data_IF_557425489328
#
_entry.id   IF_557425489328
#
_cell.length_a   1.000
_cell.length_b   1.000
_cell.length_c   1.000
_cell.angle_alpha   90.00
_cell.angle_beta   90.00
_cell.angle_gamma   90.00
#
_symmetry.space_group_name_H-M   'P 1'
#
loop_
_entity.id
_entity.type
_entity.pdbx_description
1 polymer ?
#
# COMPACT_ATOMS: atom_id res chain seq x y z
N UNK A 1 -7.19 15.87 -2.68
CA UNK A 1 -5.84 15.28 -2.35
C UNK A 1 -5.54 16.82 -1.71
N UNK A 2 -4.30 16.81 -0.65
CA UNK A 2 -4.28 18.19 0.35
C UNK A 2 -3.28 18.83 -0.40
N UNK A 3 -3.64 20.17 -0.15
CA UNK A 3 -2.14 21.29 -0.35
C UNK A 3 -1.02 20.80 0.47
N UNK A 4 0.14 21.32 -0.36
CA UNK A 4 1.55 20.99 0.30
C UNK A 4 2.01 19.82 0.47
N UNK A 5 1.83 18.77 -0.26
CA UNK A 5 2.23 17.69 -0.87
C UNK A 5 2.08 17.24 -2.32
N UNK A 6 3.10 16.62 -2.63
CA UNK A 6 3.61 16.10 -4.21
C UNK A 6 2.92 14.76 -4.02
N UNK A 7 1.96 14.84 -5.02
CA UNK A 7 1.34 13.22 -5.21
C UNK A 7 2.05 12.70 -6.65
N UNK A 8 2.34 11.53 -6.16
CA UNK A 8 2.69 10.32 -7.52
C UNK A 8 2.05 9.54 -7.73
N UNK A 9 1.03 8.79 -8.95
CA UNK A 9 0.36 7.76 -9.09
C UNK A 9 0.91 6.50 -9.35
N UNK A 10 1.32 5.51 -8.99
CA UNK A 10 2.43 4.89 -9.33
C UNK A 10 1.12 3.34 -9.65
N UNK A 11 0.98 3.03 -11.01
CA UNK A 11 0.06 1.89 -11.38
C UNK A 11 1.52 1.02 -12.37
N UNK A 12 1.68 -0.27 -11.22
CA UNK A 12 1.65 -1.29 -12.03
C UNK A 12 0.90 -2.61 -12.35
N UNK A 13 1.15 -3.17 -13.67
CA UNK A 13 0.27 -3.90 -14.64
C UNK A 13 1.06 -5.18 -15.38
N UNK A 14 0.44 -6.17 -15.46
CA UNK A 14 0.57 -7.63 -16.00
C UNK A 14 1.80 -6.90 -17.61
N UNK A 15 2.72 -7.34 -17.75
CA UNK A 15 3.40 -6.77 -18.57
C UNK A 15 2.75 -7.70 -20.12
N UNK A 16 2.01 -8.23 -19.75
CA UNK A 16 0.89 -8.86 -20.92
C UNK A 16 -0.44 -9.05 -21.17
N UNK A 17 -0.81 -7.80 -20.32
CA UNK A 17 -2.06 -7.02 -19.80
C UNK A 17 -2.68 -6.82 -21.83
N UNK A 18 -3.85 -7.39 -22.26
CA UNK A 18 -4.24 -6.63 -23.28
C UNK A 18 -4.38 -5.69 -23.95
N UNK A 19 -4.46 -4.51 -23.24
CA UNK A 19 -4.94 -3.21 -23.44
C UNK A 19 -3.13 -2.50 -23.31
N UNK A 20 -2.52 -2.73 -22.13
CA UNK A 20 -1.66 -1.61 -22.07
C UNK A 20 -0.32 -2.16 -22.60
N UNK A 21 -0.31 -3.49 -23.06
CA UNK A 21 0.95 -3.91 -23.60
C UNK A 21 1.29 -3.28 -25.65
N UNK A 22 -0.25 -2.55 -25.78
CA UNK A 22 -0.24 -2.32 -26.86
C UNK A 22 0.22 -0.90 -26.90
N UNK A 23 1.08 -0.53 -28.30
CA UNK A 23 2.26 0.05 -28.60
C UNK A 23 1.59 1.71 -28.53
N UNK A 24 1.78 2.52 -27.77
CA UNK A 24 1.30 4.00 -27.77
C UNK A 24 -0.14 4.12 -26.43
N UNK A 25 -0.66 2.91 -25.98
CA UNK A 25 -1.74 3.38 -25.00
C UNK A 25 -1.24 3.65 -23.43
N UNK A 26 0.08 3.05 -23.02
CA UNK A 26 0.61 3.43 -22.15
C UNK A 26 0.67 4.99 -22.06
N UNK A 27 0.87 5.34 -23.30
CA UNK A 27 1.76 7.29 -23.36
C UNK A 27 0.17 8.16 -23.47
N UNK A 28 -0.73 7.77 -24.07
CA UNK A 28 -2.59 7.41 -23.85
C UNK A 28 -2.76 8.06 -22.65
N UNK A 29 -2.85 6.90 -21.42
CA UNK A 29 -3.12 6.79 -20.15
C UNK A 29 -2.61 7.93 -19.66
N UNK A 30 -1.47 7.97 -19.84
CA UNK A 30 -0.52 8.98 -18.98
C UNK A 30 -0.92 10.43 -19.32
N UNK A 31 -1.03 10.96 -20.58
CA UNK A 31 -1.75 12.42 -20.84
C UNK A 31 -3.13 12.26 -20.49
N UNK A 32 -4.32 11.48 -21.05
CA UNK A 32 -5.36 11.55 -20.01
C UNK A 32 -5.53 12.07 -18.91
N UNK A 33 -4.71 11.17 -17.89
CA UNK A 33 -4.49 11.30 -16.36
C UNK A 33 -4.23 12.92 -16.37
N UNK A 34 -2.92 13.44 -17.12
CA UNK A 34 -2.90 14.55 -16.34
C UNK A 34 -4.13 15.16 -17.22
N UNK A 35 -4.91 15.39 -17.97
CA UNK A 35 -6.11 16.44 -18.33
C UNK A 35 -7.10 16.06 -17.43
N UNK A 36 -7.66 14.92 -17.03
CA UNK A 36 -8.45 14.61 -15.79
C UNK A 36 -7.94 14.94 -14.41
N UNK A 37 -6.95 15.39 -14.33
CA UNK A 37 -6.13 16.19 -12.70
C UNK A 37 -5.61 17.56 -13.16
N UNK A 38 -6.48 18.28 -13.55
CA UNK A 38 -5.66 20.02 -13.97
C UNK A 38 -5.35 20.61 -13.49
N UNK A 39 -5.87 20.37 -11.65
CA UNK A 39 -5.80 20.81 -10.97
C UNK A 39 -4.92 20.62 -9.65
N UNK A 40 -4.38 19.21 -10.04
CA UNK A 40 -3.42 18.65 -8.90
C UNK A 40 -2.27 18.21 -9.95
N UNK A 41 -0.70 18.67 -9.35
CA UNK A 41 0.23 17.87 -9.68
C UNK A 41 0.78 16.57 -9.86
N UNK A 42 0.03 15.78 -9.89
CA UNK A 42 0.45 14.37 -9.87
C UNK A 42 1.30 13.95 -10.99
N UNK A 43 2.24 13.29 -10.47
CA UNK A 43 2.99 12.56 -11.65
C UNK A 43 2.33 11.25 -11.82
N UNK A 44 2.20 10.47 -13.28
CA UNK A 44 1.56 9.76 -13.04
C UNK A 44 2.91 8.44 -13.54
N UNK A 45 2.89 7.41 -13.08
CA UNK A 45 3.97 6.49 -13.58
C UNK A 45 2.99 5.10 -13.53
N UNK A 46 3.16 4.63 -14.71
CA UNK A 46 3.29 3.11 -15.46
C UNK A 46 4.30 2.52 -15.42
N UNK A 47 4.13 0.75 -14.35
CA UNK A 47 5.26 0.01 -14.67
C UNK A 47 4.50 -1.08 -14.99
N UNK A 48 4.90 -1.94 -16.00
CA UNK A 48 5.22 -3.35 -15.99
C UNK A 48 6.05 -4.29 -15.79
N UNK A 49 5.12 -5.18 -15.20
CA UNK A 49 5.72 -5.99 -14.51
C UNK A 49 5.52 -7.84 -15.10
N UNK A 50 6.86 -8.71 -14.75
CA UNK A 50 6.77 -9.72 -15.59
C UNK A 50 5.93 -11.16 -14.59
N UNK A 51 5.17 -10.52 -14.10
CA UNK A 51 4.87 -11.15 -12.82
C UNK A 51 3.54 -11.43 -13.51
N UNK A 52 2.30 -12.36 -14.44
CA UNK A 52 0.71 -12.14 -14.03
C UNK A 52 -0.39 -12.35 -13.01
N UNK A 53 -1.37 -11.54 -12.90
CA UNK A 53 -2.12 -12.29 -11.52
C UNK A 53 -1.68 -12.05 -10.40
N UNK A 54 -0.28 -11.40 -10.01
CA UNK A 54 0.18 -11.31 -8.76
C UNK A 54 0.17 -10.17 -7.81
N UNK A 55 -0.91 -9.49 -7.93
CA UNK A 55 -1.11 -7.90 -7.09
C UNK A 55 -0.30 -7.62 -6.38
N UNK A 56 -0.48 -8.67 -4.91
CA UNK A 56 0.86 -8.15 -3.62
C UNK A 56 2.13 -8.25 -4.62
N UNK A 57 2.41 -8.69 -5.38
CA UNK A 57 3.77 -8.34 -6.05
C UNK A 57 4.06 -6.94 -7.01
N UNK A 58 2.98 -6.93 -7.47
CA UNK A 58 2.96 -5.36 -8.63
C UNK A 58 3.16 -4.62 -7.51
N UNK A 59 2.15 -4.48 -6.16
CA UNK A 59 2.63 -2.92 -5.41
C UNK A 59 3.48 -3.29 -4.72
N UNK A 60 3.67 -4.46 -4.21
CA UNK A 60 4.93 -4.12 -3.60
C UNK A 60 6.63 -3.73 -4.52
N UNK A 61 7.07 -4.19 -5.68
CA UNK A 61 7.66 -3.08 -6.69
C UNK A 61 7.34 -1.86 -7.12
N UNK A 62 6.07 -1.26 -7.31
CA UNK A 62 5.72 0.14 -7.55
C UNK A 62 5.85 0.85 -6.33
N UNK A 63 5.78 0.28 -4.96
CA UNK A 63 5.94 0.69 -4.06
C UNK A 63 7.49 0.89 -3.35
N UNK A 64 8.33 -0.31 -4.11
CA UNK A 64 9.92 0.10 -3.73
C UNK A 64 10.02 0.92 -5.28
N UNK A 65 9.98 0.48 -6.47
CA UNK A 65 10.05 2.07 -7.16
C UNK A 65 9.85 3.57 -6.44
N UNK A 66 8.89 3.20 -6.09
CA UNK A 66 8.50 5.02 -5.80
C UNK A 66 9.49 5.52 -4.46
N UNK A 67 9.66 4.32 -3.35
CA UNK A 67 10.98 4.64 -2.42
C UNK A 67 11.78 4.77 -3.13
N UNK A 68 12.52 4.27 -4.68
CA UNK A 68 13.84 4.68 -4.81
C UNK A 68 13.55 5.57 -5.99
N UNK A 69 12.55 6.12 -6.18
CA UNK A 69 12.16 7.80 -6.85
C UNK A 69 12.10 8.96 -5.60
N UNK A 70 12.23 8.97 -4.15
CA UNK A 70 12.41 9.92 -3.25
C UNK A 70 11.17 9.50 -2.69
N UNK A 71 9.84 8.95 -2.52
CA UNK A 71 8.97 9.31 -1.71
C UNK A 71 8.81 9.17 -0.59
N UNK A 72 8.10 9.97 0.37
CA UNK A 72 8.24 9.89 1.41
C UNK A 72 7.36 9.17 2.36
N UNK A 73 6.01 9.02 2.10
CA UNK A 73 4.87 8.49 2.11
C UNK A 73 4.24 7.19 0.84
N UNK A 74 3.89 5.77 1.61
CA UNK A 74 3.08 5.25 0.46
C UNK A 74 1.69 4.74 0.84
N UNK A 75 0.75 4.83 0.05
CA UNK A 75 -0.85 4.53 0.37
C UNK A 75 -1.41 3.47 -0.76
N UNK A 76 -1.93 2.33 -0.39
CA UNK A 76 -2.16 1.38 -1.36
C UNK A 76 -3.36 1.56 -1.05
N UNK A 77 -4.15 2.11 -2.58
CA UNK A 77 -5.37 2.23 -2.87
C UNK A 77 -5.67 0.81 -4.02
N UNK A 78 -6.78 0.46 -3.96
CA UNK A 78 -7.49 -0.09 -5.35
C UNK A 78 -8.15 0.83 -6.17
N UNK A 79 -8.68 0.33 -7.21
CA UNK A 79 -9.01 1.21 -9.06
C UNK A 79 -10.45 0.64 -7.92
N UNK A 80 -11.31 0.56 -7.31
CA UNK A 80 -13.12 0.40 -6.62
C UNK A 80 -13.22 1.59 -5.70
N UNK A 81 -12.22 2.16 -5.38
CA UNK A 81 -12.26 3.27 -3.82
C UNK A 81 -12.62 3.83 -4.10
N UNK A 82 -13.41 4.89 -3.33
CA UNK A 82 -13.18 6.35 -3.50
C UNK A 82 -13.50 6.45 -1.90
N UNK A 83 -12.57 7.55 -1.95
CA UNK A 83 -12.15 8.66 -0.66
C UNK A 83 -12.96 9.48 -0.65
N UNK A 84 -14.17 9.52 0.73
CA UNK A 84 -14.85 10.14 1.03
C UNK A 84 -14.12 11.75 1.63
N UNK A 85 -13.34 11.26 2.67
CA UNK A 85 -13.02 12.18 3.82
C UNK A 85 -11.68 13.18 2.77
N UNK A 86 -12.01 14.58 2.72
CA UNK A 86 -10.99 15.29 2.02
C UNK A 86 -9.94 15.70 3.45
N UNK A 87 -8.47 15.65 2.94
CA UNK A 87 -7.63 15.95 4.38
C UNK A 87 -6.89 14.48 5.09
N UNK A 88 -7.54 13.98 4.08
CA UNK A 88 -6.92 12.23 4.44
C UNK A 88 -5.35 12.72 4.56
N UNK A 89 -4.61 13.05 3.31
CA UNK A 89 -3.20 12.78 4.08
C UNK A 89 -2.66 13.41 5.35
N UNK A 90 -2.60 14.72 5.44
CA UNK A 90 -2.23 15.25 6.67
C UNK A 90 -2.42 14.38 8.10
N UNK A 91 -3.76 13.78 7.85
CA UNK A 91 -4.29 13.06 9.09
C UNK A 91 -3.26 11.64 9.13
N UNK A 92 -2.76 10.91 7.87
CA UNK A 92 -2.28 10.00 8.16
C UNK A 92 -0.80 10.33 8.41
N UNK A 93 -0.36 11.15 7.85
CA UNK A 93 1.08 11.74 7.99
C UNK A 93 1.37 12.13 9.44
N UNK A 94 0.35 12.79 10.00
CA UNK A 94 0.27 13.33 11.34
C UNK A 94 0.51 11.89 12.27
N UNK A 95 -0.41 10.91 11.84
CA UNK A 95 -0.91 9.73 13.06
C UNK A 95 0.21 8.58 13.38
N UNK A 96 1.15 8.94 12.11
CA UNK A 96 2.62 7.95 11.98
C UNK A 96 3.63 9.02 12.50
N UNK A 97 3.61 10.15 12.56
CA UNK A 97 4.59 11.01 12.91
C UNK A 97 5.05 11.12 14.92
N UNK A 98 3.22 10.86 14.88
CA UNK A 98 3.05 10.37 16.61
C UNK A 98 3.51 9.24 16.99
N UNK A 99 3.68 8.58 16.26
CA UNK A 99 4.70 7.60 16.70
C UNK A 99 6.10 7.24 17.06
N UNK A 100 6.03 6.10 18.13
CA UNK A 100 7.58 6.42 18.78
C UNK A 100 8.49 5.32 18.28
N UNK A 101 9.27 4.78 17.40
CA UNK A 101 10.03 6.53 16.77
C UNK A 101 8.54 6.88 15.88
N UNK A 102 8.96 8.64 15.34
CA UNK A 102 8.06 9.10 14.72
C UNK A 102 8.51 8.39 13.18
N UNK A 103 6.94 7.96 12.54
CA UNK A 103 7.18 7.56 10.92
C UNK A 103 7.10 5.78 10.99
N UNK A 104 7.33 4.93 12.42
CA UNK A 104 7.17 3.65 12.23
C UNK A 104 6.05 3.09 12.72
N UNK A 105 4.93 2.62 11.92
CA UNK A 105 4.17 2.08 11.93
C UNK A 105 3.68 2.09 10.51
N UNK A 106 1.98 1.87 10.87
CA UNK A 106 1.17 1.66 9.73
C UNK A 106 -0.33 1.96 9.96
N UNK A 107 -0.72 3.04 9.38
CA UNK A 107 -2.22 3.61 9.74
C UNK A 107 -2.80 3.29 8.26
N UNK A 108 -4.15 3.41 8.53
CA UNK A 108 -5.62 3.16 7.34
C UNK A 108 -6.84 3.76 7.63
N UNK A 109 -7.56 3.74 6.79
CA UNK A 109 -8.79 4.63 7.50
C UNK A 109 -9.75 3.76 7.69
N UNK A 110 -10.87 3.92 8.55
CA UNK A 110 -11.83 3.49 9.03
C UNK A 110 -13.05 3.10 7.80
N UNK A 111 -13.23 1.99 7.25
CA UNK A 111 -14.13 1.89 6.04
C UNK A 111 -15.38 0.63 6.86
N UNK A 112 -16.61 1.03 6.46
CA UNK A 112 -17.66 0.00 6.83
C UNK A 112 -18.06 -1.19 5.26
N UNK A 113 -17.35 -2.33 5.28
CA UNK A 113 -17.35 -3.18 4.25
C UNK A 113 -16.22 -4.10 3.84
N UNK A 114 -16.34 -5.56 4.04
CA UNK A 114 -14.91 -6.10 3.88
C UNK A 114 -14.36 -6.60 5.56
N UNK A 115 -13.22 -7.06 5.31
CA UNK A 115 -12.55 -7.67 6.42
C UNK A 115 -11.91 -6.43 7.32
N UNK A 116 -12.41 -6.08 8.34
CA UNK A 116 -12.36 -4.80 9.40
C UNK A 116 -11.63 -5.05 10.56
N UNK A 117 -10.93 -6.27 9.90
CA UNK A 117 -10.00 -6.55 11.28
C UNK A 117 -8.50 -6.39 10.90
N UNK A 118 -8.10 -5.96 9.22
CA UNK A 118 -6.97 -5.90 8.72
C UNK A 118 -7.23 -4.52 8.14
N UNK A 119 -6.02 -3.92 7.91
CA UNK A 119 -5.73 -2.64 7.02
C UNK A 119 -5.68 -3.17 5.92
N UNK A 120 -6.73 -3.10 4.74
CA UNK A 120 -6.61 -3.45 3.56
C UNK A 120 -6.66 -2.26 2.80
N UNK A 121 -6.43 -1.01 3.21
CA UNK A 121 -6.31 0.25 2.58
C UNK A 121 -4.56 0.85 3.56
N UNK A 122 -3.54 0.11 3.36
CA UNK A 122 -2.22 0.77 4.26
C UNK A 122 -1.51 1.81 3.82
N UNK A 123 -1.36 2.51 4.52
CA UNK A 123 -0.76 3.93 4.74
C UNK A 123 0.98 3.79 5.87
N UNK A 124 2.19 3.97 4.94
CA UNK A 124 3.06 3.83 5.45
C UNK A 124 4.02 4.71 5.30
N UNK A 125 5.33 5.29 6.13
CA UNK A 125 6.21 6.26 5.75
C UNK A 125 7.33 5.04 4.93
N UNK A 126 8.25 5.73 4.61
CA UNK A 126 9.62 5.51 4.26
C UNK A 126 10.03 4.47 4.74
N UNK A 127 10.25 4.75 6.16
CA UNK A 127 10.90 3.71 6.97
C UNK A 127 10.44 2.47 6.84
N UNK A 128 8.76 2.23 6.56
CA UNK A 128 8.93 1.00 6.26
C UNK A 128 9.76 -0.09 5.25
N UNK A 129 10.21 0.70 4.10
CA UNK A 129 10.71 -0.04 2.67
C UNK A 129 12.30 0.11 3.70
N UNK A 130 12.72 1.34 4.47
CA UNK A 130 14.21 1.08 5.01
C UNK A 130 14.70 -0.27 5.73
N UNK A 131 13.30 -0.55 6.82
CA UNK A 131 13.29 -1.53 7.80
C UNK A 131 13.38 -3.03 7.04
N UNK A 132 12.35 -3.25 5.98
CA UNK A 132 11.97 -4.47 5.91
C UNK A 132 12.82 -4.59 4.44
N UNK A 133 13.31 -3.72 3.38
CA UNK A 133 13.67 -3.99 1.98
C UNK A 133 12.57 -3.76 1.04
N UNK A 134 11.56 -4.06 1.21
CA UNK A 134 10.14 -4.40 0.72
C UNK A 134 8.90 -3.83 1.45
N UNK A 135 7.58 -3.61 0.84
CA UNK A 135 6.48 -3.71 1.49
C UNK A 135 5.68 -4.49 1.25
N UNK A 136 5.61 -5.99 0.68
CA UNK A 136 5.09 -6.57 1.10
C UNK A 136 5.99 -7.91 1.30
N UNK A 137 6.23 -9.11 1.85
CA UNK A 137 7.03 -10.55 1.40
C UNK A 137 6.80 -11.00 0.39
N UNK A 138 7.88 -11.55 -0.05
CA UNK A 138 7.38 -12.10 -1.70
C UNK A 138 6.74 -13.54 -1.58
N UNK A 139 6.92 -13.88 -0.10
CA UNK A 139 6.03 -14.99 -0.17
C UNK A 139 4.22 -15.07 -0.32
N UNK A 140 3.61 -14.05 -0.48
CA UNK A 140 2.45 -13.51 -0.74
C UNK A 140 2.35 -12.79 -2.07
N UNK A 141 1.63 -13.61 -2.80
CA UNK A 141 1.17 -13.89 -4.35
C UNK A 141 0.38 -12.35 -4.95
N UNK A 142 -0.82 -12.80 -4.49
CA UNK A 142 -1.77 -12.09 -4.39
C UNK A 142 -2.81 -11.91 -3.00
N UNK A 143 -2.66 -12.79 -1.58
CA UNK A 143 -3.28 -12.86 -0.67
C UNK A 143 -2.56 -12.07 0.33
N UNK A 144 -3.14 -11.93 1.93
CA UNK A 144 -1.95 -12.08 2.95
C UNK A 144 -1.13 -10.29 3.13
N UNK A 145 -1.12 -10.18 1.76
CA UNK A 145 -0.32 -8.65 2.46
C UNK A 145 -0.68 -7.56 3.58
N UNK A 146 -2.27 -7.27 3.19
CA UNK A 146 -2.79 -6.39 4.25
C UNK A 146 -2.81 -7.41 5.67
N UNK A 147 -2.94 -8.37 5.51
CA UNK A 147 -2.82 -9.33 7.01
C UNK A 147 -1.60 -9.11 7.80
N UNK A 148 -0.31 -9.39 7.00
CA UNK A 148 0.84 -9.14 7.32
C UNK A 148 1.80 -8.05 7.67
N UNK A 149 0.66 -6.82 7.07
CA UNK A 149 1.53 -5.66 7.11
C UNK A 149 0.89 -5.25 8.51
N UNK A 150 -0.23 -5.52 8.76
CA UNK A 150 -1.64 -5.34 9.81
C UNK A 150 -0.67 -5.64 10.87
N UNK A 151 -0.49 -6.92 10.75
CA UNK A 151 0.05 -8.66 11.71
C UNK A 151 1.36 -7.74 12.37
N UNK A 152 2.57 -7.44 11.55
CA UNK A 152 3.85 -6.81 12.31
C UNK A 152 4.11 -6.21 12.94
N UNK A 153 3.04 -4.90 12.61
CA UNK A 153 2.86 -3.63 13.30
C UNK A 153 1.86 -3.51 14.17
N UNK A 154 0.67 -4.42 13.99
CA UNK A 154 -0.13 -4.96 15.62
C UNK A 154 0.57 -5.44 17.22
N UNK A 155 0.00 -5.04 18.07
CA UNK A 155 -0.57 -3.50 18.34
C UNK A 155 -0.45 -2.45 18.15
N UNK A 156 0.84 -2.40 18.69
CA UNK A 156 1.60 -1.01 19.25
C UNK A 156 1.26 -0.19 18.09
N UNK A 157 1.69 -0.02 17.21
CA UNK A 157 2.17 0.71 15.62
C UNK A 157 1.30 0.60 14.51
N UNK A 158 -0.10 -0.03 14.87
CA UNK A 158 -0.77 -0.12 13.69
C UNK A 158 -2.02 0.90 14.47
N UNK A 159 -2.46 1.61 13.21
CA UNK A 159 -3.82 2.42 13.34
C UNK A 159 -4.95 2.74 12.46
N UNK A 160 -5.86 2.59 13.02
CA UNK A 160 -7.40 3.14 11.76
C UNK A 160 -7.48 3.86 12.49
N UNK A 161 -7.70 5.18 11.38
CA UNK A 161 -8.08 6.29 12.06
C UNK A 161 -9.49 6.46 11.29
N UNK A 162 -10.67 6.52 12.25
CA UNK A 162 -11.94 6.96 12.38
C UNK A 162 -12.66 8.06 11.90
N UNK A 163 -11.31 9.17 11.75
CA UNK A 163 -11.93 10.42 10.80
C UNK A 163 -11.95 10.56 9.21
N UNK A 164 -10.87 9.27 8.87
CA UNK A 164 -10.53 8.98 7.70
C UNK A 164 -11.60 7.77 7.04
N UNK A 165 -12.71 8.48 6.01
CA UNK A 165 -13.65 7.50 5.80
C UNK A 165 -13.44 6.81 4.41
N UNK A 166 -13.63 5.37 3.71
CA UNK A 166 -13.70 5.46 2.07
C UNK A 166 -15.21 4.82 1.94
N UNK A 167 -15.43 4.86 0.61
CA UNK A 167 -16.44 4.01 -0.05
C UNK A 167 -15.51 2.86 -0.85
N UNK A 168 -16.22 1.34 -1.01
CA UNK A 168 -15.83 0.43 -1.82
C UNK A 168 -16.90 0.49 -2.84
N UNK A 169 -16.49 1.09 -3.57
CA UNK A 169 -17.63 0.53 -4.34
C UNK A 169 -17.62 -0.91 -5.74
N UNK A 170 -18.72 -1.45 -4.60
CA UNK A 170 -18.87 -3.07 -5.43
C UNK A 170 -17.71 -3.93 -5.41
N UNK A 171 -18.46 -5.19 -4.39
CA UNK A 171 -19.30 -6.26 -4.83
C UNK A 171 -18.97 -7.29 -5.96
N UNK A 172 -17.80 -7.78 -5.96
CA UNK A 172 -17.56 -8.78 -6.61
C UNK A 172 -16.26 -9.25 -5.70
N UNK A 173 -16.37 -10.67 -5.30
CA UNK A 173 -14.76 -11.50 -4.98
C UNK A 173 -14.32 -11.65 -6.38
N UNK A 174 -13.14 -11.37 -6.34
CA UNK A 174 -12.65 -11.16 -7.93
C UNK A 174 -11.87 -12.09 -7.76
N UNK A 175 -11.63 -13.09 -6.75
CA UNK A 175 -10.12 -14.27 -7.04
C UNK A 175 -11.54 -15.09 -5.63
N UNK A 176 -11.60 -16.26 -6.03
CA UNK A 176 -12.04 -17.30 -4.98
C UNK A 176 -10.76 -17.16 -3.56
N UNK A 177 -11.24 -16.85 -2.60
CA UNK A 177 -10.40 -17.17 -1.07
C UNK A 177 -10.17 -18.47 -1.13
N UNK A 178 -8.65 -19.01 -1.37
CA UNK A 178 -8.48 -20.42 -1.06
C UNK A 178 -7.86 -20.18 1.00
N UNK A 179 -8.77 -20.96 1.26
CA UNK A 179 -8.55 -21.47 2.32
C UNK A 179 -7.43 -22.34 2.45
N UNK A 180 -6.38 -21.88 2.88
CA UNK A 180 -5.25 -22.80 2.52
C UNK A 180 -4.25 -22.99 3.71
N UNK A 181 -4.62 -23.34 5.05
CA UNK A 181 -3.93 -23.78 6.03
C UNK A 181 -2.25 -23.87 6.36
N UNK A 182 -2.19 -23.91 4.97
CA UNK A 182 -0.52 -23.90 4.56
C UNK A 182 -0.03 -22.13 4.63
N UNK A 183 -1.17 -21.27 3.69
CA UNK A 183 -0.84 -19.69 3.80
C UNK A 183 -0.88 -19.23 4.99
N UNK A 184 -1.53 -19.88 6.64
CA UNK A 184 -1.70 -19.20 7.35
C UNK A 184 -0.28 -19.66 7.98
N UNK A 185 0.50 -20.83 8.15
CA UNK A 185 1.51 -21.47 8.11
C UNK A 185 3.09 -20.45 7.82
N UNK A 186 2.43 -19.99 6.50
CA UNK A 186 3.52 -18.72 5.93
C UNK A 186 3.68 -17.29 6.49
N UNK A 187 2.03 -16.95 6.42
CA UNK A 187 1.68 -15.75 7.61
C UNK A 187 2.44 -15.87 8.71
N UNK A 188 2.02 -16.66 9.20
CA UNK A 188 2.27 -16.70 10.96
C UNK A 188 3.98 -16.67 10.87
N UNK A 189 4.85 -17.31 10.26
CA UNK A 189 5.96 -17.36 10.02
C UNK A 189 6.83 -15.94 9.69
N UNK A 190 6.42 -15.41 8.55
CA UNK A 190 7.32 -13.92 8.33
C UNK A 190 6.83 -12.98 9.17
N UNK A 191 5.63 -12.94 9.60
CA UNK A 191 5.14 -12.08 11.01
C UNK A 191 5.73 -12.08 11.87
N UNK A 192 6.24 -13.22 12.38
CA UNK A 192 7.36 -13.23 13.66
C UNK A 192 8.72 -12.93 13.29
N UNK A 193 9.36 -13.50 12.12
CA UNK A 193 10.21 -13.47 11.62
C UNK A 193 10.55 -11.82 11.06
N UNK A 194 9.97 -11.27 10.58
CA UNK A 194 10.05 -9.51 10.92
C UNK A 194 9.14 -8.41 11.84
N UNK A 195 8.73 -9.39 13.20
CA UNK A 195 8.46 -8.57 14.09
C UNK A 195 9.64 -8.68 14.87
N UNK A 196 10.45 -9.66 14.76
CA UNK A 196 12.10 -9.25 15.12
C UNK A 196 12.75 -8.70 14.10
N UNK A 197 12.86 -8.66 13.04
CA UNK A 197 13.74 -7.74 12.36
C UNK A 197 13.56 -6.02 13.28
N UNK A 198 11.74 -5.79 13.14
CA UNK A 198 11.71 -4.94 13.27
C UNK A 198 11.96 -4.35 14.96
N UNK A 199 11.88 -5.36 16.11
CA UNK A 199 12.15 -5.06 17.21
C UNK A 199 13.89 -5.12 17.37
N UNK A 200 14.18 -5.26 16.79
CA UNK A 200 16.01 -5.16 16.67
C UNK A 200 16.32 -3.84 15.87
N UNK A 201 15.66 -3.58 14.72
CA UNK A 201 15.80 -2.26 14.34
C UNK A 201 15.38 -0.98 15.10
N UNK A 202 14.38 -1.30 16.08
CA UNK A 202 14.09 -0.18 16.96
C UNK A 202 14.69 -0.14 18.06
N UNK A 203 15.73 -1.54 18.70
CA UNK A 203 16.33 -1.40 19.64
C UNK A 203 17.57 -0.37 19.21
N UNK A 204 18.54 -0.71 17.70
CA UNK A 204 19.43 0.21 17.16
C UNK A 204 18.97 1.66 17.11
N UNK A 205 17.91 2.06 17.30
CA UNK A 205 17.26 3.55 17.16
C UNK A 205 17.34 4.18 18.88
N UNK A 206 17.20 3.28 19.57
CA UNK A 206 17.37 3.32 21.02
C UNK A 206 18.34 3.48 21.87
N UNK A 207 19.67 3.06 21.13
CA UNK A 207 21.25 2.97 21.24
C UNK A 207 21.71 4.45 20.42
#
# INVERSE_FOLDING_TARGET
MSPGFRYSLWVAYDHDDPLLSLKGVPELMQAAMKEMLPKCEVDFRLMSVPYSGNPTWAQNDAVVAAHKAGADYFYRVNDDTVMVTSGWTEVFVKALSEMRPPGVGVVGPHHSGGNTKILTYDFTSRKHVEIFGFHYPREFRSWWGDDWITLVYSPQRMRKIPAVKLDHKLEAVRYTVGEDKAKLGILQREVDKYKSVLADWLKRQAA
#
